data_IF_292967620537
#
_entry.id   IF_292967620537
#
_cell.length_a   1.000
_cell.length_b   1.000
_cell.length_c   1.000
_cell.angle_alpha   90.00
_cell.angle_beta   90.00
_cell.angle_gamma   90.00
#
_symmetry.space_group_name_H-M   'P 1'
#
loop_
_entity.id
_entity.type
_entity.pdbx_description
1 polymer ?
#
# COMPACT_ATOMS: atom_id res chain seq x y z
N UNK A 1 -31.03 -28.46 24.58
CA UNK A 1 -30.74 -27.50 25.28
C UNK A 1 -29.90 -25.87 24.38
N UNK A 2 -29.50 -24.96 24.57
CA UNK A 2 -29.52 -23.74 24.15
C UNK A 2 -27.81 -23.56 24.29
N UNK A 3 -27.26 -23.71 23.09
CA UNK A 3 -25.87 -23.31 23.13
C UNK A 3 -25.83 -22.07 22.49
N UNK A 4 -24.93 -21.04 23.30
CA UNK A 4 -24.47 -19.88 22.83
C UNK A 4 -23.16 -19.09 23.02
N UNK A 5 -22.89 -19.04 21.69
CA UNK A 5 -21.25 -19.09 22.07
C UNK A 5 -21.10 -17.61 21.44
N UNK A 6 -19.96 -16.96 22.15
CA UNK A 6 -20.12 -15.24 22.23
C UNK A 6 -18.24 -15.43 21.40
N UNK A 7 -17.90 -14.96 20.81
CA UNK A 7 -16.34 -14.27 19.99
C UNK A 7 -15.85 -12.82 20.18
N UNK A 8 -14.44 -12.93 19.94
CA UNK A 8 -13.56 -12.08 19.94
C UNK A 8 -12.92 -12.10 19.14
N UNK A 9 -12.66 -11.49 17.69
CA UNK A 9 -12.26 -11.37 16.41
C UNK A 9 -11.24 -10.00 16.28
N UNK A 10 -9.46 -9.79 16.21
CA UNK A 10 -9.13 -9.30 15.72
C UNK A 10 -8.70 -9.47 14.03
N UNK A 11 -9.39 -8.57 13.14
CA UNK A 11 -8.61 -8.70 12.07
C UNK A 11 -7.92 -7.39 11.53
N UNK A 12 -7.03 -8.04 10.04
CA UNK A 12 -5.98 -7.36 9.72
C UNK A 12 -6.38 -7.45 8.24
N UNK A 13 -6.38 -6.05 8.10
CA UNK A 13 -7.19 -5.78 6.15
C UNK A 13 -5.68 -5.20 5.73
N UNK A 14 -5.71 -5.94 4.20
CA UNK A 14 -4.73 -5.54 3.09
C UNK A 14 -5.94 -5.28 1.76
N UNK A 15 -5.55 -3.99 1.57
CA UNK A 15 -6.32 -3.26 0.25
C UNK A 15 -5.21 -3.35 -1.11
N UNK A 16 -5.54 -4.34 -1.70
CA UNK A 16 -4.66 -4.18 -3.35
C UNK A 16 -4.80 -2.59 -3.93
N UNK A 17 -6.42 -2.01 -3.69
CA UNK A 17 -7.11 -1.32 -4.44
C UNK A 17 -7.67 -0.68 -3.47
N UNK A 18 -7.63 1.06 -3.51
CA UNK A 18 -8.82 1.70 -2.83
C UNK A 18 -9.65 2.65 -3.30
N UNK A 19 -9.89 2.09 -5.00
CA UNK A 19 -10.79 3.10 -5.84
C UNK A 19 -11.62 3.18 -5.75
N UNK A 20 -13.09 3.75 -5.23
CA UNK A 20 -13.90 3.55 -5.16
C UNK A 20 -15.15 3.14 -5.98
N UNK A 21 -14.87 2.98 -7.03
CA UNK A 21 -15.67 1.97 -7.74
C UNK A 21 -15.60 0.40 -7.40
N UNK A 22 -14.32 -0.24 -6.93
CA UNK A 22 -13.74 -1.53 -6.69
C UNK A 22 -12.78 -1.59 -5.82
N UNK A 23 -12.75 -1.76 -4.55
CA UNK A 23 -12.08 -1.76 -3.44
C UNK A 23 -11.64 -3.26 -3.12
N UNK A 24 -10.41 -4.06 -3.76
CA UNK A 24 -10.40 -5.62 -3.17
C UNK A 24 -9.59 -5.34 -2.26
N UNK A 25 -9.25 -6.33 -1.30
CA UNK A 25 -8.77 -6.68 -0.03
C UNK A 25 -8.47 -8.24 0.29
N UNK A 26 -7.11 -8.11 1.10
CA UNK A 26 -7.42 -9.55 1.70
C UNK A 26 -7.51 -9.05 3.29
N UNK A 27 -8.16 -10.25 4.24
CA UNK A 27 -8.18 -10.23 5.32
C UNK A 27 -7.61 -11.72 6.48
N UNK A 28 -6.66 -11.27 7.50
CA UNK A 28 -6.29 -11.95 7.81
C UNK A 28 -6.43 -11.76 9.70
N UNK A 29 -6.72 -12.68 10.29
CA UNK A 29 -7.51 -12.69 11.78
C UNK A 29 -7.63 -13.49 12.48
N UNK A 30 -7.48 -12.95 13.95
CA UNK A 30 -7.50 -14.38 14.91
C UNK A 30 -8.74 -13.77 16.40
N UNK A 31 -8.73 -14.72 16.79
CA UNK A 31 -9.79 -14.44 17.58
C UNK A 31 -10.06 -15.54 18.64
N UNK A 32 -10.84 -15.52 19.99
CA UNK A 32 -11.15 -16.37 21.36
C UNK A 32 -12.16 -16.74 20.93
N UNK A 33 -12.96 -17.80 21.49
CA UNK A 33 -14.55 -18.11 21.76
C UNK A 33 -14.45 -18.24 22.76
N UNK A 34 -15.17 -17.91 23.67
CA UNK A 34 -15.43 -18.41 24.83
C UNK A 34 -17.28 -19.03 24.63
N UNK A 35 -17.21 -20.18 25.17
CA UNK A 35 -18.24 -21.36 25.15
C UNK A 35 -18.58 -21.60 26.77
N UNK A 36 -19.61 -21.09 27.23
CA UNK A 36 -20.32 -21.63 29.00
C UNK A 36 -21.04 -22.78 28.08
N UNK A 37 -20.51 -24.10 28.64
CA UNK A 37 -20.96 -24.95 29.05
C UNK A 37 -21.25 -24.64 30.83
N UNK A 38 -22.51 -25.35 31.20
CA UNK A 38 -22.36 -26.05 32.70
C UNK A 38 -20.92 -26.83 33.03
N UNK A 39 -19.98 -26.45 33.76
CA UNK A 39 -19.43 -27.43 34.53
C UNK A 39 -17.90 -27.19 33.72
N UNK A 40 -17.46 -26.42 32.38
CA UNK A 40 -16.22 -26.69 31.87
C UNK A 40 -16.01 -25.01 31.48
N UNK A 41 -14.79 -24.19 31.54
CA UNK A 41 -14.89 -22.82 30.46
C UNK A 41 -13.44 -23.60 29.45
N UNK A 42 -13.83 -24.05 28.19
CA UNK A 42 -12.82 -24.17 27.36
C UNK A 42 -12.75 -22.13 26.42
N UNK A 43 -11.49 -22.00 26.20
CA UNK A 43 -10.96 -21.43 25.47
C UNK A 43 -10.87 -21.62 24.26
N UNK A 44 -11.40 -21.69 23.42
CA UNK A 44 -10.57 -21.96 21.66
C UNK A 44 -10.42 -21.07 20.82
N UNK A 45 -9.03 -21.09 20.55
CA UNK A 45 -8.30 -20.33 19.82
C UNK A 45 -8.68 -20.09 18.31
N UNK A 46 -9.25 -19.23 17.33
CA UNK A 46 -9.60 -19.44 16.34
C UNK A 46 -8.58 -18.40 15.40
N UNK A 47 -8.13 -18.69 14.04
CA UNK A 47 -7.58 -17.94 12.79
C UNK A 47 -8.51 -18.11 11.88
N UNK A 48 -8.64 -17.17 11.10
CA UNK A 48 -9.36 -16.77 9.34
C UNK A 48 -8.36 -15.94 8.61
N UNK A 49 -8.46 -16.52 7.50
CA UNK A 49 -8.20 -15.72 5.87
C UNK A 49 -9.10 -15.54 5.43
N UNK A 50 -8.80 -14.90 4.22
CA UNK A 50 -10.17 -14.19 2.91
C UNK A 50 -10.03 -13.76 2.45
N UNK A 51 -10.93 -13.46 1.02
CA UNK A 51 -10.65 -12.09 0.27
C UNK A 51 -11.95 -11.35 0.15
N UNK A 52 -11.66 -10.40 0.03
CA UNK A 52 -13.26 -9.23 0.10
C UNK A 52 -12.95 -8.18 -0.87
N UNK A 53 -14.02 -7.86 -1.04
CA UNK A 53 -14.26 -6.34 -1.91
C UNK A 53 -15.26 -5.38 -1.32
N UNK A 54 -14.96 -4.22 -1.63
CA UNK A 54 -15.75 -2.87 -1.37
C UNK A 54 -16.48 -2.09 -2.16
N UNK A 55 -17.58 -1.77 -2.88
CA UNK A 55 -17.81 -0.83 -3.85
C UNK A 55 -18.44 0.56 -2.86
N UNK A 56 -18.24 1.52 -3.35
CA UNK A 56 -18.91 2.63 -2.97
C UNK A 56 -20.71 3.02 -3.72
N UNK A 57 -21.41 2.94 -3.11
CA UNK A 57 -22.98 3.02 -3.65
C UNK A 57 -23.31 4.81 -3.85
N UNK A 58 -22.96 5.24 -2.73
CA UNK A 58 -23.62 7.30 -3.00
C UNK A 58 -22.22 7.66 -2.71
N UNK A 59 -22.14 9.16 -3.14
CA UNK A 59 -21.53 9.87 -2.46
C UNK A 59 -21.37 10.64 -1.78
N UNK A 60 -22.52 9.85 -0.62
CA UNK A 60 -22.47 10.27 0.79
C UNK A 60 -21.28 9.07 1.41
N UNK A 61 -20.61 8.65 1.19
CA UNK A 61 -19.64 7.52 1.23
C UNK A 61 -20.18 5.84 1.61
N UNK A 62 -21.63 5.96 1.54
CA UNK A 62 -21.81 4.39 1.93
C UNK A 62 -21.79 3.35 1.00
N UNK A 63 -21.19 2.23 1.91
CA UNK A 63 -20.09 1.55 0.79
C UNK A 63 -20.39 -0.28 0.98
N UNK A 64 -20.99 -0.66 -0.22
CA UNK A 64 -21.44 -2.27 0.33
C UNK A 64 -19.86 -2.69 0.36
N UNK A 65 -19.38 -3.94 0.81
CA UNK A 65 -18.82 -4.88 1.44
C UNK A 65 -19.03 -6.34 1.16
N UNK A 66 -18.87 -7.03 0.02
CA UNK A 66 -18.38 -8.45 0.38
C UNK A 66 -17.03 -9.37 0.42
N UNK A 67 -17.44 -10.15 1.69
CA UNK A 67 -16.23 -11.22 1.66
C UNK A 67 -16.60 -12.42 1.76
N UNK A 68 -15.00 -13.25 1.37
CA UNK A 68 -15.35 -15.35 1.51
C UNK A 68 -14.56 -15.20 2.42
N UNK A 69 -14.36 -15.70 3.54
CA UNK A 69 -13.44 -16.01 4.54
C UNK A 69 -12.84 -17.94 4.59
N UNK A 70 -12.12 -18.13 4.84
CA UNK A 70 -11.95 -20.01 5.51
C UNK A 70 -11.69 -19.62 7.03
N UNK A 71 -11.96 -20.29 7.70
CA UNK A 71 -12.24 -20.11 9.21
C UNK A 71 -11.11 -21.56 9.77
N UNK A 72 -10.36 -21.64 10.60
CA UNK A 72 -9.78 -22.50 11.61
C UNK A 72 -9.81 -22.11 12.30
N UNK A 73 -10.51 -23.17 13.47
CA UNK A 73 -10.70 -23.06 14.54
C UNK A 73 -9.47 -24.46 15.31
N UNK A 74 -8.47 -23.79 16.00
CA UNK A 74 -7.28 -25.02 16.73
C UNK A 74 -8.28 -25.88 17.73
N UNK A 75 -8.80 -26.83 17.95
CA UNK A 75 -8.80 -28.21 18.64
C UNK A 75 -7.56 -28.82 19.13
N UNK A 76 -6.57 -28.20 18.52
CA UNK A 76 -5.17 -29.07 18.39
C UNK A 76 -4.77 -29.15 20.06
N UNK A 77 -5.31 -29.27 21.13
CA UNK A 77 -4.58 -30.03 22.44
C UNK A 77 -5.26 -30.86 22.76
N UNK A 78 -6.13 -31.90 22.95
CA UNK A 78 -6.62 -32.96 23.35
C UNK A 78 -7.06 -34.01 22.56
N UNK A 79 -6.87 -34.53 21.18
CA UNK A 79 -7.43 -35.21 20.75
C UNK A 79 -6.46 -35.68 19.46
N UNK A 80 -5.55 -36.55 18.81
CA UNK A 80 -5.22 -37.12 17.79
C UNK A 80 -6.47 -37.83 16.59
N UNK A 81 -7.31 -37.56 16.63
CA UNK A 81 -7.99 -38.25 15.66
C UNK A 81 -9.57 -37.95 15.56
N UNK A 82 -9.54 -37.75 14.51
CA UNK A 82 -11.16 -36.90 13.65
C UNK A 82 -11.03 -35.12 13.60
N UNK A 83 -10.93 -35.31 11.92
CA UNK A 83 -11.50 -33.66 11.37
C UNK A 83 -11.66 -32.57 11.54
N UNK A 84 -10.92 -32.07 11.42
CA UNK A 84 -10.28 -30.21 11.19
C UNK A 84 -11.83 -29.52 10.70
N UNK A 85 -12.51 -28.60 11.25
CA UNK A 85 -13.73 -27.86 11.49
C UNK A 85 -12.99 -26.69 10.73
N UNK A 86 -13.22 -26.82 9.43
CA UNK A 86 -12.79 -25.88 8.60
C UNK A 86 -14.16 -25.51 7.98
N UNK A 87 -14.59 -24.02 8.38
CA UNK A 87 -16.00 -23.59 7.91
C UNK A 87 -15.78 -22.22 6.88
N UNK A 88 -16.07 -22.34 5.59
CA UNK A 88 -15.93 -20.98 4.62
C UNK A 88 -17.37 -20.23 5.10
N UNK A 89 -17.17 -19.13 5.50
CA UNK A 89 -18.26 -17.81 5.79
C UNK A 89 -18.44 -16.84 4.12
N UNK A 90 -19.56 -16.71 3.97
CA UNK A 90 -19.86 -15.59 3.00
C UNK A 90 -20.43 -14.38 3.86
N UNK A 91 -19.52 -13.17 3.86
CA UNK A 91 -20.32 -11.77 4.43
C UNK A 91 -20.58 -11.08 3.10
N UNK A 92 -21.81 -10.09 3.86
CA UNK A 92 -22.46 -9.33 2.96
C UNK A 92 -23.20 -8.05 3.88
N UNK A 93 -22.02 -6.52 3.72
CA UNK A 93 -22.24 -5.84 4.49
C UNK A 93 -22.34 -4.35 3.81
N UNK A 94 -23.05 -3.75 4.77
CA UNK A 94 -23.05 -2.09 4.43
C UNK A 94 -22.15 -1.34 5.55
N UNK A 95 -21.09 -0.61 5.21
CA UNK A 95 -20.52 0.59 5.74
C UNK A 95 -21.43 1.81 5.36
N UNK A 96 -21.69 2.59 7.25
CA UNK A 96 -22.28 3.77 6.73
C UNK A 96 -21.34 4.78 7.79
N UNK A 97 -20.32 6.08 6.98
CA UNK A 97 -19.54 6.40 7.64
C UNK A 97 -20.61 7.17 8.62
N UNK A 98 -20.33 7.65 9.40
CA UNK A 98 -20.67 8.43 10.96
C UNK A 98 -19.49 10.03 10.74
N UNK A 99 -20.22 10.87 10.55
CA UNK A 99 -18.95 12.22 10.49
C UNK A 99 -18.79 12.01 9.15
N UNK A 100 -19.06 13.50 8.74
CA UNK A 100 -19.03 13.87 6.84
C UNK A 100 -17.55 13.79 6.43
N UNK A 101 -18.19 13.55 4.69
CA UNK A 101 -17.03 13.09 3.76
C UNK A 101 -15.79 13.09 4.24
N UNK A 102 -14.61 11.98 4.55
CA UNK A 102 -13.59 12.21 4.99
C UNK A 102 -12.76 13.36 3.75
N UNK A 103 -11.82 13.87 3.66
CA UNK A 103 -11.25 14.84 3.03
C UNK A 103 -10.06 13.75 2.24
N UNK A 104 -10.28 13.91 0.63
CA UNK A 104 -9.66 13.01 -0.26
C UNK A 104 -7.89 12.79 -0.22
N UNK A 105 -7.85 11.67 0.10
CA UNK A 105 -6.22 10.89 0.19
C UNK A 105 -5.31 11.98 -0.62
N UNK A 106 -4.35 12.60 0.25
CA UNK A 106 -3.36 13.35 -0.86
C UNK A 106 -3.08 12.93 -1.59
N UNK A 107 -3.02 13.54 -3.12
CA UNK A 107 -2.76 12.58 -4.43
C UNK A 107 -1.16 12.54 -4.02
N UNK A 108 -1.02 11.06 -4.58
CA UNK A 108 0.77 10.87 -4.99
C UNK A 108 1.51 11.58 -5.23
N UNK A 109 2.74 11.95 -4.63
CA UNK A 109 3.65 13.29 -4.76
C UNK A 109 3.70 12.84 -6.14
N UNK A 110 4.71 13.71 -7.16
CA UNK A 110 4.84 13.69 -8.12
C UNK A 110 6.25 12.91 -8.06
N UNK A 111 6.86 11.34 -8.55
CA UNK A 111 7.99 10.82 -8.40
C UNK A 111 8.86 11.91 -9.36
N UNK A 112 9.94 12.10 -8.39
CA UNK A 112 11.01 12.35 -9.61
C UNK A 112 11.35 12.16 -10.77
N UNK A 113 11.10 12.70 -11.87
CA UNK A 113 11.25 12.21 -13.18
C UNK A 113 12.64 11.53 -13.40
N UNK A 114 12.94 10.02 -13.20
CA UNK A 114 14.36 10.06 -13.60
C UNK A 114 14.98 11.00 -14.74
N UNK A 115 15.75 11.88 -14.96
CA UNK A 115 16.66 12.18 -15.81
C UNK A 115 16.53 11.89 -16.83
N UNK A 116 16.21 12.05 -18.18
CA UNK A 116 16.87 11.50 -19.25
C UNK A 116 17.52 11.25 -19.82
N UNK A 117 18.49 10.28 -19.95
CA UNK A 117 19.70 9.66 -20.59
C UNK A 117 19.96 10.66 -21.14
N UNK A 118 21.69 11.40 -20.79
CA UNK A 118 21.88 11.81 -22.30
C UNK A 118 22.02 11.40 -23.34
N UNK A 119 21.31 11.87 -24.44
CA UNK A 119 21.30 11.46 -26.27
C UNK A 119 22.48 12.06 -26.76
N UNK A 120 23.31 10.77 -27.35
CA UNK A 120 24.20 10.53 -28.48
C UNK A 120 23.77 10.00 -29.63
N UNK A 121 23.30 11.44 -30.85
CA UNK A 121 22.85 11.08 -31.91
C UNK A 121 23.16 10.31 -32.86
N UNK A 122 24.53 10.61 -32.89
CA UNK A 122 25.14 9.84 -34.15
C UNK A 122 26.06 8.64 -33.93
N UNK A 123 26.36 8.64 -32.31
CA UNK A 123 26.99 7.21 -32.06
C UNK A 123 28.69 7.65 -32.15
N UNK A 124 28.93 8.37 -31.81
CA UNK A 124 30.38 9.02 -31.85
C UNK A 124 31.15 8.76 -30.66
N UNK A 125 30.23 8.95 -29.57
CA UNK A 125 30.40 8.16 -28.22
C UNK A 125 30.52 9.81 -27.16
N UNK A 126 29.94 11.45 -27.91
CA UNK A 126 29.83 12.26 -27.69
C UNK A 126 28.47 12.72 -26.92
N UNK A 127 27.78 13.33 -25.97
CA UNK A 127 26.71 13.32 -25.93
C UNK A 127 26.37 14.73 -26.55
N UNK A 128 25.31 14.91 -26.95
CA UNK A 128 25.00 16.09 -28.47
C UNK A 128 24.77 17.43 -27.32
N UNK A 129 25.25 17.40 -25.95
CA UNK A 129 24.93 18.69 -25.28
C UNK A 129 26.51 19.55 -25.26
N UNK A 130 26.93 18.51 -25.29
CA UNK A 130 28.54 18.79 -25.43
C UNK A 130 29.07 19.51 -26.85
N UNK A 131 29.58 20.51 -26.64
CA UNK A 131 29.92 21.07 -28.03
C UNK A 131 30.98 20.62 -28.65
N UNK A 132 31.37 20.14 -30.00
CA UNK A 132 32.10 19.43 -30.65
C UNK A 132 32.95 20.23 -30.65
N UNK A 133 34.52 19.41 -30.06
CA UNK A 133 35.80 20.28 -29.92
C UNK A 133 36.22 20.73 -31.18
N UNK A 134 35.82 22.06 -31.73
CA UNK A 134 36.65 22.16 -33.03
C UNK A 134 37.81 22.21 -32.58
N UNK A 135 38.82 21.99 -33.70
CA UNK A 135 40.13 21.96 -33.80
C UNK A 135 40.36 23.37 -33.67
N UNK A 136 41.30 23.94 -32.70
CA UNK A 136 41.91 25.43 -32.52
C UNK A 136 42.76 25.94 -33.72
N UNK A 137 42.01 27.13 -34.71
CA UNK A 137 42.70 27.46 -35.40
C UNK A 137 43.42 28.56 -34.43
N UNK A 138 44.73 28.50 -34.64
CA UNK A 138 45.80 29.08 -34.41
C UNK A 138 45.52 31.28 -34.85
N UNK A 139 44.92 31.39 -33.72
CA UNK A 139 44.97 33.05 -33.81
C UNK A 139 46.62 33.70 -33.29
N UNK A 140 47.25 34.08 -34.15
CA UNK A 140 48.26 34.56 -33.90
C UNK A 140 48.00 36.12 -33.40
N UNK A 141 48.20 36.28 -32.16
CA UNK A 141 48.52 37.56 -31.52
C UNK A 141 48.26 39.02 -32.06
N UNK A 142 47.22 39.59 -31.60
CA UNK A 142 47.88 40.85 -31.40
C UNK A 142 47.58 41.47 -29.94
N UNK A 143 48.30 41.40 -29.08
CA UNK A 143 48.40 41.67 -27.80
C UNK A 143 48.24 43.34 -27.26
N UNK A 144 47.90 44.03 -26.79
CA UNK A 144 47.44 45.30 -26.39
C UNK A 144 47.03 45.21 -25.14
N UNK A 145 48.64 45.63 -24.28
CA UNK A 145 48.24 45.34 -22.42
C UNK A 145 48.10 46.96 -22.58
N UNK A 146 46.98 47.29 -21.41
CA UNK A 146 47.14 48.72 -20.97
C UNK A 146 46.82 48.26 -19.53
N UNK A 147 48.33 48.37 -18.69
CA UNK A 147 48.51 48.49 -17.57
C UNK A 147 48.16 49.52 -16.99
N UNK A 148 47.23 49.70 -16.00
CA UNK A 148 46.79 50.68 -14.55
C UNK A 148 46.71 50.10 -13.64
N UNK A 149 47.50 50.45 -12.35
CA UNK A 149 47.66 50.12 -11.12
C UNK A 149 47.23 51.13 -10.34
N UNK A 150 45.88 50.93 -9.49
CA UNK A 150 46.00 51.39 -8.03
C UNK A 150 45.33 50.90 -7.29
N UNK A 151 46.71 50.72 -6.17
CA UNK A 151 46.50 50.15 -4.64
C UNK A 151 46.04 50.97 -4.12
N UNK A 152 44.78 50.86 -2.86
CA UNK A 152 44.59 51.39 -1.65
C UNK A 152 43.74 50.59 -0.45
N UNK A 153 44.59 49.65 0.43
CA UNK A 153 43.81 49.04 1.75
C UNK A 153 43.34 50.30 2.39
N UNK A 154 42.22 50.18 3.05
CA UNK A 154 42.08 50.37 4.31
C UNK A 154 41.01 49.43 4.72
#
# INVERSE_FOLDING_TARGET
>A
GEFRQRGIVIDGLYFFNRNPAFSPYAVVGVGGLKTKIPGAANRNLMANIGLGAMRQLSDGGIKLRGDVRYRYDDDDKSVSTEDRFNDWIVNVGLLIPFGGKAAPAPAPKPQPMAPAAPKDSDGDGVIDAMPARTPRQDQKLIRVAAHWIATTMV
#
